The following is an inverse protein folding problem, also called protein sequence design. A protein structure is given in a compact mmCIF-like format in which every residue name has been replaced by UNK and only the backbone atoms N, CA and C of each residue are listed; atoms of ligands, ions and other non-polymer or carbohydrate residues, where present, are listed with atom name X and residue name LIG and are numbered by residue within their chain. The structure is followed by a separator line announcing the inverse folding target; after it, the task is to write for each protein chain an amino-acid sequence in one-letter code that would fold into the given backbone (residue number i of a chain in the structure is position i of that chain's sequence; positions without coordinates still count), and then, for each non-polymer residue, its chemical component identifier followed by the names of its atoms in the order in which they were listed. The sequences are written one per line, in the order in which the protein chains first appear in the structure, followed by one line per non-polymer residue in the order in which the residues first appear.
data_IF_290388678024
#
_entry.id   IF_290388678024
#
_cell.length_a   1.000
_cell.length_b   1.000
_cell.length_c   1.000
_cell.angle_alpha   90.00
_cell.angle_beta   90.00
_cell.angle_gamma   90.00
#
_symmetry.space_group_name_H-M   'P 1'
#
loop_
_entity.id
_entity.type
_entity.pdbx_description
1 polymer ?
#
# COMPACT_ATOMS: atom_id res chain seq x y z
N UNK A 1 20.04 -12.00 -9.68
CA UNK A 1 19.52 -12.44 -10.48
C UNK A 1 18.42 -11.50 -11.06
N UNK A 2 17.79 -11.40 -9.70
CA UNK A 2 16.40 -10.56 -8.85
C UNK A 2 16.54 -8.87 -9.83
N UNK A 3 18.02 -8.27 -8.66
CA UNK A 3 18.12 -6.82 -9.39
C UNK A 3 18.34 -6.62 -10.82
N UNK A 4 18.85 -7.34 -11.08
CA UNK A 4 19.11 -7.57 -13.40
C UNK A 4 17.98 -8.49 -13.83
N UNK A 5 16.81 -8.16 -13.29
CA UNK A 5 16.00 -8.32 -13.71
C UNK A 5 14.71 -7.20 -13.88
N UNK A 6 14.70 -6.02 -12.57
CA UNK A 6 14.33 -5.18 -12.69
C UNK A 6 14.85 -4.16 -13.26
N UNK A 7 15.95 -4.09 -13.16
CA UNK A 7 17.03 -3.15 -14.34
C UNK A 7 16.81 -3.23 -15.79
N UNK A 8 16.44 -4.60 -16.35
CA UNK A 8 15.76 -4.79 -17.47
C UNK A 8 14.32 -4.07 -17.69
N UNK A 9 13.87 -3.85 -16.67
CA UNK A 9 12.06 -4.13 -16.51
C UNK A 9 12.05 -2.64 -17.03
N UNK A 10 13.23 -1.73 -15.82
CA UNK A 10 13.12 -0.25 -15.84
C UNK A 10 13.26 0.34 -17.33
N UNK A 11 14.23 -0.01 -18.06
CA UNK A 11 15.09 -0.23 -19.40
C UNK A 11 13.91 -0.70 -20.27
N UNK A 12 12.90 -1.56 -20.49
CA UNK A 12 11.95 -1.59 -20.92
C UNK A 12 10.80 -0.64 -20.96
N UNK A 13 10.10 -0.35 -20.19
CA UNK A 13 9.43 0.34 -19.62
C UNK A 13 9.77 2.11 -19.86
N UNK A 14 10.54 2.16 -19.87
CA UNK A 14 10.81 3.38 -20.28
C UNK A 14 10.63 3.76 -21.95
N UNK A 15 11.39 2.38 -22.65
CA UNK A 15 11.62 2.63 -23.84
C UNK A 15 9.76 2.35 -24.11
N UNK A 16 9.26 1.70 -23.73
CA UNK A 16 7.62 1.33 -23.91
C UNK A 16 7.09 2.85 -23.90
N UNK A 17 7.35 3.76 -22.46
CA UNK A 17 7.22 4.66 -22.15
C UNK A 17 7.10 5.92 -23.37
N UNK A 18 8.27 5.60 -23.97
CA UNK A 18 8.39 6.52 -25.00
C UNK A 18 7.95 6.77 -26.07
N UNK A 19 7.77 5.15 -26.49
CA UNK A 19 7.11 5.09 -27.87
C UNK A 19 5.47 5.14 -27.38
N UNK A 20 4.69 5.09 -26.46
CA UNK A 20 3.56 5.68 -26.51
C UNK A 20 3.47 6.69 -26.40
N UNK A 21 4.27 7.76 -25.69
CA UNK A 21 4.36 8.95 -25.65
C UNK A 21 4.20 9.50 -27.09
N UNK A 22 4.27 8.98 -28.40
CA UNK A 22 4.08 9.35 -29.63
C UNK A 22 2.99 9.19 -30.15
N UNK A 23 2.03 8.21 -29.60
CA UNK A 23 0.44 7.77 -30.28
C UNK A 23 0.05 8.83 -29.67
N UNK A 24 -1.14 8.91 -31.20
CA UNK A 24 -2.05 10.28 -30.99
C UNK A 24 -3.58 9.68 -29.84
N UNK A 25 -3.27 10.56 -29.21
CA UNK A 25 -4.40 9.85 -27.52
C UNK A 25 -5.87 10.05 -28.54
N UNK A 26 -6.17 10.61 -29.37
CA UNK A 26 -7.42 10.72 -29.97
C UNK A 26 -7.85 9.34 -30.71
N UNK A 27 -6.65 8.58 -31.04
CA UNK A 27 -7.15 6.91 -31.44
C UNK A 27 -6.81 5.77 -30.82
N UNK A 28 -6.71 6.12 -29.50
CA UNK A 28 -6.33 5.06 -28.47
C UNK A 28 -7.44 4.86 -26.93
N UNK A 29 -8.11 4.63 -27.13
CA UNK A 29 -9.38 4.75 -25.97
C UNK A 29 -8.72 5.04 -24.71
N UNK A 30 -8.26 3.93 -24.50
CA UNK A 30 -7.12 3.65 -22.98
C UNK A 30 -6.26 4.91 -22.85
N UNK A 31 -5.92 5.65 -23.99
CA UNK A 31 -4.23 5.78 -24.03
C UNK A 31 -3.55 6.33 -22.34
N UNK A 32 -4.80 6.68 -21.31
CA UNK A 32 -4.44 7.49 -20.35
C UNK A 32 -3.77 6.32 -19.76
N UNK A 33 -4.54 4.98 -19.35
CA UNK A 33 -4.73 3.89 -18.15
C UNK A 33 -3.21 2.94 -18.73
N UNK A 34 -3.01 2.95 -20.36
CA UNK A 34 -1.83 2.57 -21.08
C UNK A 34 -0.59 3.14 -20.56
N UNK A 35 -0.73 4.29 -20.40
CA UNK A 35 0.56 5.28 -19.80
C UNK A 35 0.54 5.00 -18.24
N UNK A 36 -0.11 5.78 -17.14
CA UNK A 36 -0.64 4.91 -15.88
C UNK A 36 0.24 3.78 -15.25
N UNK A 37 -0.25 2.73 -16.29
CA UNK A 37 0.43 1.23 -16.30
C UNK A 37 1.90 1.15 -16.08
N UNK A 38 1.90 1.77 -17.16
CA UNK A 38 3.89 1.95 -17.64
C UNK A 38 4.44 2.16 -16.39
N UNK A 39 4.08 3.98 -16.16
CA UNK A 39 4.42 4.50 -14.67
C UNK A 39 4.24 3.94 -13.68
N UNK A 40 3.07 2.74 -13.39
CA UNK A 40 3.18 1.86 -12.50
C UNK A 40 4.44 1.01 -12.21
N UNK A 41 4.17 0.37 -13.54
CA UNK A 41 5.22 -0.45 -13.91
C UNK A 41 6.71 -0.10 -13.22
N UNK A 42 7.30 1.19 -14.12
CA UNK A 42 8.21 1.80 -13.46
C UNK A 42 8.77 1.97 -12.05
N UNK A 43 7.65 2.79 -11.48
CA UNK A 43 7.38 2.62 -9.86
C UNK A 43 7.95 1.23 -9.31
N UNK A 44 7.31 0.31 -9.32
CA UNK A 44 7.52 -1.28 -8.58
C UNK A 44 8.98 -1.98 -8.88
N UNK A 45 9.29 -1.52 -10.11
CA UNK A 45 10.47 -2.29 -10.55
C UNK A 45 11.40 -1.56 -9.76
N UNK A 46 11.67 -0.01 -9.95
CA UNK A 46 12.53 1.29 -8.80
C UNK A 46 12.18 0.84 -7.59
N UNK A 47 11.07 0.93 -6.67
CA UNK A 47 11.41 0.25 -5.47
C UNK A 47 12.22 -1.34 -5.11
N UNK A 48 11.82 -1.56 -6.01
CA UNK A 48 12.46 -3.73 -6.21
C UNK A 48 14.33 -3.19 -5.77
N UNK A 49 14.55 -2.18 -7.06
CA UNK A 49 16.08 -1.79 -6.78
C UNK A 49 16.15 -0.83 -5.46
N UNK A 50 15.33 -0.51 -4.73
CA UNK A 50 15.77 1.10 -4.00
C UNK A 50 15.95 2.38 -4.11
N UNK A 51 15.53 2.02 -5.11
CA UNK A 51 15.48 3.56 -5.88
C UNK A 51 14.37 4.72 -5.41
N UNK A 52 13.93 4.77 -4.33
CA UNK A 52 12.76 5.46 -3.62
C UNK A 52 12.45 6.66 -4.43
N UNK A 53 13.45 7.39 -4.80
CA UNK A 53 13.10 8.95 -5.49
C UNK A 53 12.52 8.71 -6.91
N UNK A 54 12.98 7.88 -7.84
CA UNK A 54 12.29 7.40 -9.04
C UNK A 54 11.43 6.95 -9.14
N UNK A 55 10.96 6.00 -7.81
CA UNK A 55 9.66 5.31 -8.09
C UNK A 55 8.45 6.09 -7.65
N UNK A 56 8.57 6.79 -6.29
CA UNK A 56 7.75 8.35 -6.38
C UNK A 56 7.38 9.06 -7.37
N UNK A 57 8.35 9.87 -8.05
CA UNK A 57 8.26 10.04 -8.88
C UNK A 57 7.33 9.45 -10.37
N UNK A 58 7.91 8.33 -10.45
CA UNK A 58 6.92 7.46 -11.22
C UNK A 58 5.16 7.35 -10.83
N UNK A 59 5.37 6.78 -9.63
CA UNK A 59 4.41 6.80 -8.96
C UNK A 59 3.36 7.98 -8.87
N UNK A 60 3.66 8.99 -8.98
CA UNK A 60 3.02 10.44 -9.00
C UNK A 60 2.57 10.61 -10.18
N UNK A 61 3.07 10.53 -11.03
CA UNK A 61 2.86 10.84 -12.49
C UNK A 61 1.79 10.05 -13.10
N UNK A 62 1.70 8.75 -12.41
CA UNK A 62 0.52 7.75 -12.50
C UNK A 62 -0.76 8.60 -11.76
N UNK A 63 -0.63 8.89 -10.60
CA UNK A 63 -1.79 9.86 -10.00
C UNK A 63 -2.49 11.14 -10.69
N UNK A 64 -1.15 11.77 -11.15
CA UNK A 64 -1.71 12.91 -11.57
C UNK A 64 -1.97 12.47 -13.18
N UNK A 65 -2.32 11.92 -14.09
CA UNK A 65 -2.67 11.15 -14.90
C UNK A 65 -3.97 10.87 -14.78
N UNK A 66 -3.99 10.17 -13.80
CA UNK A 66 -5.39 9.62 -12.89
C UNK A 66 -6.31 10.87 -12.68
N UNK A 67 -5.79 11.91 -11.99
CA UNK A 67 -6.66 13.03 -11.89
C UNK A 67 -7.25 13.75 -13.09
N UNK A 68 -6.06 14.04 -13.99
CA UNK A 68 -6.05 14.98 -15.06
C UNK A 68 -7.49 13.96 -15.85
N UNK A 69 -7.72 12.59 -16.02
CA UNK A 69 -8.82 11.83 -16.89
C UNK A 69 -9.61 11.30 -16.09
N UNK A 70 -9.85 11.68 -14.87
CA UNK A 70 -10.71 10.56 -13.83
C UNK A 70 -11.06 9.19 -13.89
N UNK A 71 -9.54 8.89 -13.58
CA UNK A 71 -9.31 7.17 -13.36
C UNK A 71 -9.21 7.12 -11.90
N UNK A 72 -10.29 6.96 -11.52
CA UNK A 72 -10.34 6.32 -10.39
C UNK A 72 -9.37 5.15 -9.42
N UNK A 73 -9.35 4.28 -10.48
CA UNK A 73 -8.51 2.94 -10.12
C UNK A 73 -6.92 3.65 -10.46
N UNK A 74 -6.70 3.94 -11.06
CA UNK A 74 -5.52 4.24 -11.51
C UNK A 74 -4.87 5.70 -9.95
N UNK A 75 -5.92 6.53 -9.85
CA UNK A 75 -5.39 6.93 -8.28
C UNK A 75 -5.45 6.49 -7.06
N UNK A 76 -6.32 5.34 -6.94
CA UNK A 76 -6.17 4.35 -5.73
C UNK A 76 -4.94 3.59 -5.20
N UNK A 77 -4.88 2.95 -7.13
CA UNK A 77 -3.38 2.46 -7.36
C UNK A 77 -2.24 3.21 -6.69
N UNK A 78 -1.90 4.35 -7.25
CA UNK A 78 -0.82 5.21 -7.16
C UNK A 78 -0.74 5.49 -5.71
N UNK A 79 -1.51 5.91 -4.66
CA UNK A 79 -1.90 6.38 -3.36
C UNK A 79 -0.94 5.13 -2.41
N UNK A 80 -1.95 3.31 -2.99
CA UNK A 80 -1.23 2.87 -2.45
C UNK A 80 0.13 2.07 -2.61
N UNK A 81 0.68 2.34 -3.73
CA UNK A 81 1.75 2.36 -3.56
C UNK A 81 3.02 3.15 -3.44
N UNK A 82 2.57 4.73 -3.36
CA UNK A 82 3.11 5.50 -2.59
C UNK A 82 3.64 5.33 -1.18
N UNK A 83 2.30 5.10 -0.84
CA UNK A 83 2.19 5.12 0.73
C UNK A 83 3.32 3.70 0.93
N UNK A 84 3.40 2.84 0.34
CA UNK A 84 4.12 1.53 0.66
C UNK A 84 5.91 2.02 0.39
N UNK A 85 6.38 3.01 -1.28
CA UNK A 85 7.22 3.64 -0.54
C UNK A 85 7.90 3.94 0.17
N UNK A 86 6.72 4.88 0.17
CA UNK A 86 7.34 5.56 1.53
C UNK A 86 7.63 5.05 3.00
N UNK A 87 6.88 3.84 3.68
CA UNK A 87 7.10 2.97 4.28
C UNK A 87 8.45 2.53 4.10
N UNK A 88 8.57 1.63 3.07
CA UNK A 88 9.86 0.73 2.63
C UNK A 88 11.24 1.98 2.60
N UNK A 89 11.17 3.23 2.58
CA UNK A 89 12.13 4.63 3.30
C UNK A 89 11.91 4.33 4.25
N UNK A 90 11.25 4.27 5.20
CA UNK A 90 11.00 4.69 6.50
C UNK A 90 10.84 5.66 6.85
N UNK A 91 9.77 6.36 5.70
CA UNK A 91 9.19 7.49 6.15
C UNK A 91 7.54 7.34 6.13
N UNK A 92 7.49 6.77 7.44
CA UNK A 92 6.38 6.44 8.16
C UNK A 92 5.41 7.79 8.37
N UNK A 93 5.35 8.89 8.26
CA UNK A 93 4.37 9.74 8.83
C UNK A 93 4.24 10.19 7.46
N UNK A 94 5.34 9.99 6.29
CA UNK A 94 4.45 10.64 4.88
C UNK A 94 3.45 9.40 3.96
N UNK A 95 3.88 8.09 4.63
CA UNK A 95 3.26 6.53 3.76
C UNK A 95 1.33 7.05 4.79
N UNK A 96 1.68 7.21 6.37
CA UNK A 96 0.29 7.31 6.74
C UNK A 96 -0.37 8.58 6.39
N UNK A 97 0.02 9.33 5.79
CA UNK A 97 -0.41 10.60 5.54
C UNK A 97 -1.34 10.05 4.20
N UNK A 98 -0.80 10.02 3.04
CA UNK A 98 -1.57 8.99 1.97
C UNK A 98 -2.38 8.09 2.16
N UNK A 99 -2.24 7.31 2.97
CA UNK A 99 -3.42 5.91 3.32
C UNK A 99 -4.29 6.48 4.07
N UNK A 100 -3.99 7.66 5.02
CA UNK A 100 -5.37 8.19 5.19
C UNK A 100 -6.32 8.95 4.25
N UNK A 101 -5.41 9.79 3.55
CA UNK A 101 -6.53 10.16 2.80
C UNK A 101 -6.74 9.41 1.63
N UNK A 102 -6.68 8.38 1.56
CA UNK A 102 -7.30 7.05 0.28
C UNK A 102 -8.34 6.42 1.32
N UNK A 103 -8.12 6.10 2.56
CA UNK A 103 -8.80 5.41 3.52
C UNK A 103 -10.35 6.02 4.05
N UNK A 104 -10.24 7.60 3.44
CA UNK A 104 -11.49 8.65 3.74
C UNK A 104 -12.05 8.13 2.64
N UNK A 105 -11.83 7.77 0.82
CA UNK A 105 -12.74 7.80 -0.02
C UNK A 105 -12.71 6.36 -0.34
N UNK A 106 -12.25 5.28 0.91
CA UNK A 106 -12.15 4.01 0.16
C UNK A 106 -13.35 3.58 0.81
N UNK A 107 -14.78 2.55 0.02
CA UNK A 107 -15.78 1.78 0.38
C UNK A 107 -15.86 -0.04 0.06
N UNK A 108 -14.09 -0.48 -0.36
CA UNK A 108 -14.46 -1.86 -0.01
C UNK A 108 -13.75 -2.27 1.08
N UNK A 109 -14.01 -3.21 1.39
CA UNK A 109 -14.03 -3.64 2.82
C UNK A 109 -12.17 -4.51 2.47
N UNK A 110 -11.92 -4.85 2.13
CA UNK A 110 -11.12 -5.43 1.92
C UNK A 110 -9.47 -4.47 1.85
N UNK A 111 -9.97 -3.56 0.85
CA UNK A 111 -8.74 -2.18 0.30
C UNK A 111 -8.79 -1.66 2.50
N UNK A 112 -10.01 -1.05 3.39
CA UNK A 112 -10.65 -0.64 4.05
C UNK A 112 -9.86 -1.34 5.00
N UNK A 113 -9.95 -3.12 5.40
CA UNK A 113 -8.56 -3.97 5.94
C UNK A 113 -7.23 -3.81 5.79
N UNK A 114 -6.82 -3.74 4.64
CA UNK A 114 -5.17 -3.79 4.14
C UNK A 114 -5.03 -2.32 4.71
N UNK A 115 -5.81 -1.52 4.42
CA UNK A 115 -5.03 0.01 4.81
C UNK A 115 -5.22 0.48 6.52
N UNK A 116 -6.07 -0.25 7.18
CA UNK A 116 -5.90 -0.12 8.74
C UNK A 116 -5.00 -1.06 9.07
N UNK A 117 -4.19 -2.02 8.25
CA UNK A 117 -3.08 -3.02 8.93
C UNK A 117 -1.80 -2.06 8.49
N UNK A 118 -1.98 -1.41 7.50
CA UNK A 118 -0.25 -0.82 7.17
C UNK A 118 -0.12 0.52 7.58
N UNK A 119 -1.38 1.23 7.91
CA UNK A 119 -1.46 2.18 9.00
C UNK A 119 -1.03 1.85 10.28
N UNK A 120 -1.78 1.00 10.86
CA UNK A 120 -1.49 0.29 12.39
C UNK A 120 0.08 -0.06 12.23
N UNK A 121 0.82 -1.08 11.29
CA UNK A 121 2.24 -1.18 11.39
C UNK A 121 3.38 0.14 11.20
N UNK A 122 3.04 1.08 10.03
CA UNK A 122 3.72 2.47 10.17
C UNK A 122 3.05 3.32 11.80
N UNK A 123 2.72 3.40 12.89
CA UNK A 123 2.52 3.47 14.03
C UNK A 123 3.04 2.69 14.99
N UNK A 124 3.01 1.71 14.53
CA UNK A 124 4.05 0.76 15.44
C UNK A 124 5.57 0.95 15.41
N UNK A 125 6.22 1.28 14.02
CA UNK A 125 7.65 1.80 13.60
C UNK A 125 7.87 3.08 14.14
N UNK A 126 6.83 3.51 14.25
CA UNK A 126 6.86 5.37 15.13
C UNK A 126 6.65 5.60 16.60
N UNK A 127 6.75 4.29 17.65
CA UNK A 127 6.25 4.38 18.72
C UNK A 127 5.56 4.89 19.11
N UNK A 128 4.48 4.58 18.16
CA UNK A 128 2.63 4.98 18.58
C UNK A 128 1.79 4.01 18.72
N UNK A 129 2.24 2.91 19.56
CA UNK A 129 0.96 1.37 20.09
C UNK A 129 -0.56 1.80 20.05
N UNK A 130 -0.87 2.97 20.56
CA UNK A 130 -2.26 3.37 20.74
C UNK A 130 -2.76 3.48 19.67
N UNK A 131 -2.61 4.73 18.85
CA UNK A 131 -2.85 4.23 17.19
C UNK A 131 -2.87 3.23 16.13
N UNK A 132 -1.68 2.55 16.52
CA UNK A 132 -1.51 1.30 15.88
C UNK A 132 -2.87 0.71 16.61
N UNK A 133 -3.04 0.16 17.62
CA UNK A 133 -3.99 -0.50 18.36
C UNK A 133 -5.66 0.14 17.80
N UNK A 134 -5.79 1.27 17.90
CA UNK A 134 -7.11 1.73 17.25
C UNK A 134 -7.67 1.47 15.67
N UNK A 135 -6.28 1.35 14.56
CA UNK A 135 -6.49 0.77 13.55
C UNK A 135 -6.46 -0.50 13.30
N UNK A 136 -6.07 -1.72 14.27
CA UNK A 136 -6.27 -2.52 14.44
C UNK A 136 -7.89 -3.11 15.05
N UNK A 137 -8.04 -2.26 15.70
CA UNK A 137 -9.44 -3.04 16.38
C UNK A 137 -10.29 -2.73 15.11
N UNK A 138 -9.99 -1.38 14.11
CA UNK A 138 -10.56 -1.20 12.77
C UNK A 138 -10.95 -2.21 11.81
N UNK A 139 -9.64 -2.80 11.81
CA UNK A 139 -9.59 -3.87 10.69
C UNK A 139 -9.89 -4.84 11.22
N UNK A 140 -9.96 -5.26 12.23
CA UNK A 140 -10.61 -6.61 13.33
C UNK A 140 -12.13 -6.71 12.95
N UNK A 141 -12.62 -5.92 12.95
CA UNK A 141 -13.98 -5.91 13.27
C UNK A 141 -14.62 -6.16 11.77
N UNK A 142 -14.27 -5.48 10.78
CA UNK A 142 -14.73 -6.07 9.70
C UNK A 142 -13.83 -7.49 9.09
N UNK A 143 -12.81 -7.52 9.24
CA UNK A 143 -12.51 -8.99 8.94
C UNK A 143 -13.08 -10.13 10.13
N UNK A 144 -13.77 -9.66 10.47
CA UNK A 144 -14.98 -10.62 11.52
C UNK A 144 -16.18 -10.50 10.99
N UNK A 145 -16.64 -9.47 10.01
CA UNK A 145 -18.21 -9.41 9.60
C UNK A 145 -17.45 -10.25 7.85
N UNK A 146 -16.59 -10.34 7.75
CA UNK A 146 -16.36 -11.14 6.62
C UNK A 146 -16.30 -12.66 6.59
N UNK A 147 -15.72 -12.88 7.33
CA UNK A 147 -15.25 -14.02 7.97
C UNK A 147 -13.71 -14.81 7.47
N UNK A 148 -13.35 -13.90 6.97
CA UNK A 148 -11.60 -13.70 6.37
C UNK A 148 -10.53 -13.83 7.77
N UNK A 149 -10.45 -15.21 8.21
CA UNK A 149 -9.36 -15.90 8.99
C UNK A 149 -8.22 -15.19 8.78
N UNK A 150 -7.77 -14.88 7.25
CA UNK A 150 -6.28 -14.64 7.35
C UNK A 150 -5.88 -13.22 7.80
N UNK A 151 -7.00 -12.51 7.51
CA UNK A 151 -7.05 -10.74 7.87
C UNK A 151 -7.47 -10.65 9.46
N UNK A 152 -8.02 -11.84 10.24
CA UNK A 152 -8.15 -11.58 11.56
C UNK A 152 -7.06 -12.18 12.03
N UNK A 153 -6.35 -13.01 11.83
CA UNK A 153 -4.61 -13.46 12.36
C UNK A 153 -3.31 -12.44 11.72
N UNK A 154 -3.84 -11.77 10.97
CA UNK A 154 -2.60 -10.82 10.87
C UNK A 154 -3.05 -9.61 11.58
N UNK A 155 -3.68 -9.12 11.58
CA UNK A 155 -4.58 -7.59 12.78
C UNK A 155 -4.63 -7.99 14.22
N UNK A 156 -4.75 -9.57 14.40
CA UNK A 156 -4.60 -9.85 15.87
C UNK A 156 -3.25 -9.91 16.22
N UNK A 157 -2.27 -10.57 15.06
CA UNK A 157 -0.71 -10.04 15.51
C UNK A 157 -0.25 -8.83 15.34
N UNK A 158 -0.49 -7.87 15.00
CA UNK A 158 -0.83 -6.47 14.87
C UNK A 158 -1.37 -5.82 16.49
N UNK A 159 -2.43 -6.29 16.90
CA UNK A 159 -3.05 -5.32 18.21
C UNK A 159 -1.86 -6.37 19.36
N UNK A 160 -1.14 -7.58 19.15
CA UNK A 160 -0.54 -8.20 20.10
C UNK A 160 0.48 -7.70 20.20
N UNK A 161 1.07 -6.92 19.09
CA UNK A 161 2.73 -6.43 18.92
C UNK A 161 2.29 -4.81 19.77
N UNK A 162 1.35 -4.17 19.25
CA UNK A 162 0.75 -2.72 19.94
C UNK A 162 0.80 -2.74 21.68
N UNK A 163 0.41 -4.27 21.76
CA UNK A 163 -0.42 -4.41 23.38
C UNK A 163 1.13 -4.47 23.88
N UNK A 164 1.79 -5.22 23.61
CA UNK A 164 3.41 -5.40 23.87
C UNK A 164 4.21 -4.08 23.95
N UNK A 165 4.17 -3.17 23.17
CA UNK A 165 4.47 -1.74 23.62
C UNK A 165 3.61 -1.04 24.63
N UNK A 166 2.66 -0.86 24.62
CA UNK A 166 1.78 -0.55 25.88
C UNK A 166 2.10 -1.17 26.80
N UNK A 167 2.55 -2.31 27.34
CA UNK A 167 2.98 -3.35 28.69
C UNK A 167 1.67 -3.97 29.17
N UNK A 168 0.86 -4.09 28.38
CA UNK A 168 -0.52 -4.78 28.75
C UNK A 168 -0.12 -6.13 28.03
N UNK A 169 0.19 -7.06 29.10
CA UNK A 169 1.24 -8.20 28.53
C UNK A 169 0.01 -9.31 28.45
N UNK A 170 -1.17 -8.74 28.83
CA UNK A 170 -2.31 -10.35 29.35
C UNK A 170 -2.77 -10.47 27.55
N UNK A 171 -3.75 -8.79 27.69
CA UNK A 171 -4.00 -8.30 25.84
C UNK A 171 -3.62 -8.78 25.03
N UNK A 172 -2.13 -8.72 25.23
CA UNK A 172 -1.05 -9.35 24.17
C UNK A 172 -1.08 -10.71 24.26
N UNK A 173 -0.88 -11.71 24.96
CA UNK A 173 -0.89 -12.62 25.01
C UNK A 173 -2.09 -13.29 24.48
N UNK A 174 -3.23 -13.10 24.65
CA UNK A 174 -4.43 -13.27 24.07
C UNK A 174 -4.73 -12.75 22.58
N UNK A 175 -4.27 -11.89 21.90
CA UNK A 175 -4.14 -11.85 20.84
C UNK A 175 -3.23 -12.87 19.97
N UNK A 176 -2.21 -13.11 20.53
CA UNK A 176 -1.15 -14.14 19.83
C UNK A 176 -1.96 -15.08 19.96
N UNK A 177 -2.52 -15.53 21.19
CA UNK A 177 -3.46 -16.86 21.52
C UNK A 177 -4.82 -17.03 20.27
N UNK A 178 -5.21 -16.71 19.98
CA UNK A 178 -6.56 -16.12 18.76
C UNK A 178 -5.41 -16.15 17.44
N UNK A 179 -4.47 -14.83 17.25
CA UNK A 179 -3.81 -15.79 16.03
C UNK A 179 -3.23 -16.81 15.91
N UNK A 180 -2.59 -17.42 16.64
CA UNK A 180 -2.26 -18.90 17.02
C UNK A 180 -3.35 -19.78 16.05
N UNK A 181 -4.44 -19.91 16.82
CA UNK A 181 -5.69 -20.39 16.98
C UNK A 181 -6.63 -20.45 15.34
N UNK A 182 -6.26 -18.99 14.63
CA UNK A 182 -6.37 -19.07 13.44
C UNK A 182 -5.57 -19.58 12.87
N UNK A 183 -4.17 -19.67 12.70
CA UNK A 183 -3.45 -20.33 11.75
C UNK A 183 -3.38 -21.90 11.83
N UNK A 184 -4.01 -22.35 13.01
CA UNK A 184 -4.51 -24.12 12.65
C UNK A 184 -5.43 -24.28 11.60
#
# INVERSE_FOLDING_TARGET
QRAHQHELAVKHAENLLHEVKTWDSSQVSNYYEILANIYSMLGLSNLELGNYTESLEAHQAAYDLGQENNLSEVISHSMDNMGRVYAKKGDYDSAIKIWEEKLEKCTDELDVIWLCYELGRCYLELQKPNKSFEYGEKGLDIACSMNDKLWQLNINVLIGQSNLQLKKRLDAQTAFTTAYELAK
#
